data_IF_258087714464
#
_entry.id   IF_258087714464
#
_cell.length_a   1.000
_cell.length_b   1.000
_cell.length_c   1.000
_cell.angle_alpha   90.00
_cell.angle_beta   90.00
_cell.angle_gamma   90.00
#
_symmetry.space_group_name_H-M   'P 1'
#
loop_
_entity.id
_entity.type
_entity.pdbx_description
1 polymer ?
#
# COMPACT_ATOMS: atom_id res chain seq x y z
N UNK A 1 13.80 -14.46 4.00
CA UNK A 1 13.10 -15.31 4.59
C UNK A 1 12.84 -16.38 4.00
N UNK A 2 12.93 -17.81 4.35
CA UNK A 2 12.29 -19.18 3.27
C UNK A 2 10.57 -19.20 3.86
N UNK A 3 9.91 -18.45 2.98
CA UNK A 3 8.58 -18.89 3.64
C UNK A 3 8.13 -20.34 3.09
N UNK A 4 6.96 -20.95 3.72
CA UNK A 4 6.27 -22.27 4.03
C UNK A 4 5.91 -22.60 2.72
N UNK A 5 6.60 -21.93 1.28
CA UNK A 5 5.70 -22.62 -0.14
C UNK A 5 6.95 -22.53 -0.62
N UNK A 6 7.70 -22.62 -0.18
CA UNK A 6 9.18 -22.71 -0.99
C UNK A 6 9.83 -21.92 -2.45
N UNK A 7 9.19 -20.46 -2.17
CA UNK A 7 9.64 -19.73 -3.03
C UNK A 7 10.36 -18.12 -2.73
N UNK A 8 11.30 -17.91 -2.48
CA UNK A 8 12.06 -16.88 -1.68
C UNK A 8 11.76 -15.76 -2.46
N UNK A 9 10.82 -15.13 -1.27
CA UNK A 9 10.22 -14.14 -1.47
C UNK A 9 11.67 -12.81 -0.79
N UNK A 10 11.45 -11.65 -1.48
CA UNK A 10 12.35 -10.97 -1.59
C UNK A 10 11.35 -8.90 -1.07
N UNK A 11 12.34 -8.72 -0.56
CA UNK A 11 12.22 -7.32 0.17
C UNK A 11 12.44 -6.56 -0.86
N UNK A 12 11.59 -5.43 -1.13
CA UNK A 12 11.66 -4.15 -2.60
C UNK A 12 11.83 -3.33 -1.48
N UNK A 13 12.54 -2.08 -1.84
CA UNK A 13 12.33 -0.62 -1.41
C UNK A 13 12.45 0.05 -2.40
N UNK A 14 11.81 1.60 -2.62
CA UNK A 14 12.13 2.76 -3.55
C UNK A 14 13.46 3.23 -3.39
N UNK A 15 14.06 3.51 -4.98
CA UNK A 15 15.21 4.02 -4.86
C UNK A 15 14.94 5.28 -5.16
N UNK A 16 15.67 6.21 -4.35
CA UNK A 16 15.76 7.70 -4.36
C UNK A 16 15.85 8.59 -5.26
N UNK A 17 15.67 9.35 -6.28
CA UNK A 17 15.38 10.33 -7.28
C UNK A 17 14.06 10.30 -7.90
N UNK A 18 13.11 9.63 -7.75
CA UNK A 18 12.08 9.03 -8.58
C UNK A 18 11.16 10.64 -8.13
N UNK A 19 10.33 10.72 -9.64
CA UNK A 19 9.50 11.89 -9.07
C UNK A 19 7.99 11.81 -8.34
N UNK A 20 7.51 12.29 -7.65
CA UNK A 20 6.23 11.89 -6.67
C UNK A 20 5.40 11.21 -7.69
N UNK A 21 4.94 11.35 -9.11
CA UNK A 21 4.41 10.95 -9.86
C UNK A 21 5.00 9.70 -10.14
N UNK A 22 5.55 9.08 -10.17
CA UNK A 22 6.53 7.51 -10.63
C UNK A 22 6.27 6.89 -9.37
N UNK A 23 6.35 7.63 -7.98
CA UNK A 23 6.08 6.96 -7.26
C UNK A 23 4.79 6.75 -6.40
N UNK A 24 4.05 7.20 -6.84
CA UNK A 24 2.53 6.96 -6.86
C UNK A 24 2.50 5.69 -7.80
N UNK A 25 2.81 5.68 -8.95
CA UNK A 25 2.34 4.49 -9.45
C UNK A 25 2.82 3.50 -9.51
N UNK A 26 4.22 3.27 -8.94
CA UNK A 26 4.84 2.32 -7.98
C UNK A 26 4.00 1.97 -6.80
N UNK A 27 3.48 2.42 -6.27
CA UNK A 27 2.80 2.09 -4.80
C UNK A 27 1.42 1.22 -5.72
N UNK A 28 0.68 2.16 -6.37
CA UNK A 28 -0.47 1.84 -6.84
C UNK A 28 -0.27 0.21 -7.82
N UNK A 29 0.91 -0.06 -8.67
CA UNK A 29 1.14 -1.10 -9.26
C UNK A 29 1.71 -2.31 -8.35
N UNK A 30 2.19 -2.03 -7.63
CA UNK A 30 3.00 -3.20 -5.98
C UNK A 30 1.41 -3.86 -5.07
N UNK A 31 0.36 -2.75 -4.94
CA UNK A 31 -0.66 -2.91 -4.40
C UNK A 31 -1.42 -4.00 -5.25
N UNK A 32 -1.71 -3.48 -6.51
CA UNK A 32 -2.24 -4.48 -7.56
C UNK A 32 -1.57 -6.15 -7.45
N UNK A 33 -0.52 -6.08 -7.80
CA UNK A 33 0.17 -7.43 -7.70
C UNK A 33 -0.08 -8.47 -6.38
N UNK A 34 -0.02 -7.20 -5.07
CA UNK A 34 -0.29 -8.31 -3.91
C UNK A 34 -2.19 -7.87 -3.74
N UNK A 35 -2.80 -7.31 -4.25
CA UNK A 35 -4.12 -7.48 -4.03
C UNK A 35 -4.69 -8.99 -3.55
N UNK A 36 -4.31 -9.95 -3.97
CA UNK A 36 -4.92 -11.42 -4.17
C UNK A 36 -4.36 -12.16 -2.92
N UNK A 37 -3.29 -11.72 -2.39
CA UNK A 37 -2.40 -12.26 -1.10
C UNK A 37 -3.12 -11.54 -0.05
N UNK A 38 -3.49 -10.13 -0.06
CA UNK A 38 -3.85 -9.50 1.24
C UNK A 38 -4.95 -9.97 1.93
N UNK A 39 -5.16 -10.22 2.67
CA UNK A 39 -5.99 -10.49 4.21
C UNK A 39 -6.49 -9.54 4.81
N UNK A 40 -5.67 -8.94 5.26
CA UNK A 40 -6.31 -7.53 5.52
C UNK A 40 -5.29 -6.59 5.02
N UNK A 41 -6.07 -5.16 4.95
CA UNK A 41 -5.27 -3.70 4.64
C UNK A 41 -5.64 -2.74 5.79
N UNK A 42 -4.81 -1.78 6.26
CA UNK A 42 -5.37 -0.11 6.63
C UNK A 42 -4.26 0.67 6.13
N UNK A 43 -5.07 1.83 6.55
CA UNK A 43 -4.64 2.87 5.66
C UNK A 43 -4.65 3.77 7.20
N UNK A 44 -3.92 5.32 7.49
CA UNK A 44 -4.04 6.15 8.37
C UNK A 44 -4.52 7.66 7.32
N UNK A 45 -5.95 8.06 7.30
CA UNK A 45 -6.07 9.16 6.60
C UNK A 45 -5.24 10.11 6.79
N UNK A 46 -4.11 10.16 7.42
CA UNK A 46 -2.82 11.32 7.75
C UNK A 46 -1.77 11.20 6.86
N UNK A 47 -1.71 12.35 6.41
CA UNK A 47 -0.52 13.09 5.15
C UNK A 47 0.61 14.06 6.13
N UNK A 48 1.80 14.37 5.83
CA UNK A 48 2.32 15.12 6.38
C UNK A 48 1.91 16.31 5.10
N UNK A 49 1.88 16.59 4.14
CA UNK A 49 1.55 17.23 3.14
C UNK A 49 0.07 17.48 2.69
N UNK A 50 -0.71 18.45 2.12
CA UNK A 50 -2.02 19.23 1.98
C UNK A 50 -2.15 17.32 0.85
N UNK A 51 -3.52 17.11 0.69
CA UNK A 51 -4.08 15.89 0.27
C UNK A 51 -4.19 16.61 -1.36
N UNK A 52 -3.77 15.74 -2.12
CA UNK A 52 -4.14 16.80 -3.70
C UNK A 52 -5.32 16.68 -4.01
N UNK A 53 -5.86 17.77 -5.15
CA UNK A 53 -7.35 17.91 -4.94
C UNK A 53 -8.18 16.80 -5.57
N UNK A 54 -7.08 15.38 -6.56
CA UNK A 54 -7.54 14.84 -7.25
C UNK A 54 -7.87 13.26 -6.49
N UNK A 55 -7.37 12.69 -5.20
CA UNK A 55 -7.92 12.30 -4.20
C UNK A 55 -8.80 12.68 -2.72
N UNK A 56 -9.32 14.33 -2.96
CA UNK A 56 -10.54 14.24 -2.03
C UNK A 56 -11.57 13.76 -1.70
N UNK A 57 -12.01 13.16 -3.13
CA UNK A 57 -13.00 12.43 -2.61
C UNK A 57 -12.70 10.80 -1.87
N UNK A 58 -11.68 10.40 -1.85
CA UNK A 58 -11.25 9.10 -1.98
C UNK A 58 -10.88 9.15 -0.34
N UNK A 59 -9.80 10.36 0.11
CA UNK A 59 -10.03 10.96 1.46
C UNK A 59 -11.44 10.98 1.99
N UNK A 60 -12.18 11.61 1.80
CA UNK A 60 -13.53 11.72 2.50
C UNK A 60 -14.43 10.60 2.43
N UNK A 61 -14.66 9.50 1.50
CA UNK A 61 -14.95 8.47 1.18
C UNK A 61 -14.17 7.38 2.40
N UNK A 62 -13.10 7.40 2.68
CA UNK A 62 -12.34 6.29 3.51
C UNK A 62 -12.61 6.84 5.09
N UNK A 63 -12.61 8.30 5.31
CA UNK A 63 -13.66 8.66 6.68
C UNK A 63 -14.83 8.75 7.15
N UNK A 64 -15.52 8.40 6.10
CA UNK A 64 -17.10 7.55 5.42
C UNK A 64 -16.75 5.87 6.25
N UNK A 65 -16.30 5.44 5.69
CA UNK A 65 -16.25 4.07 5.47
C UNK A 65 -15.90 3.67 7.82
N UNK A 66 -14.73 4.76 8.10
CA UNK A 66 -14.22 4.29 9.29
C UNK A 66 -15.45 4.97 10.90
N UNK A 67 -16.70 5.89 10.13
CA UNK A 67 -17.64 5.74 11.01
C UNK A 67 -18.60 4.81 10.38
N UNK A 68 -19.01 4.37 9.45
CA UNK A 68 -19.81 3.21 9.31
C UNK A 68 -19.39 1.80 10.05
N UNK A 69 -18.60 1.70 10.34
CA UNK A 69 -17.88 0.59 11.00
C UNK A 69 -17.84 1.23 12.63
N UNK A 70 -18.05 2.51 12.87
CA UNK A 70 -18.24 2.80 14.41
C UNK A 70 -19.40 2.51 14.20
N UNK A 71 -20.71 2.71 13.93
CA UNK A 71 -22.01 2.49 13.54
C UNK A 71 -22.55 0.75 13.59
N UNK A 72 -21.39 0.52 13.09
CA UNK A 72 -21.67 -1.24 12.59
C UNK A 72 -20.96 -1.61 13.74
N UNK A 73 -20.53 -1.20 14.58
CA UNK A 73 -20.00 -1.93 15.93
C UNK A 73 -18.53 -2.91 15.88
N UNK A 74 -18.13 -2.97 14.83
CA UNK A 74 -16.49 -3.33 13.89
C UNK A 74 -15.75 -2.86 14.56
N UNK A 75 -15.93 -1.10 14.69
CA UNK A 75 -14.62 0.19 15.29
C UNK A 75 -15.17 0.14 16.59
N UNK A 76 -14.53 0.22 17.29
CA UNK A 76 -14.82 1.20 18.70
C UNK A 76 -14.76 3.27 18.72
N UNK A 77 -16.08 3.35 19.14
CA UNK A 77 -16.35 4.64 19.23
C UNK A 77 -14.86 5.29 19.35
N UNK A 78 -14.40 5.15 20.41
CA UNK A 78 -13.12 5.89 20.97
C UNK A 78 -11.72 5.63 19.68
N UNK A 79 -12.13 5.02 18.91
CA UNK A 79 -10.64 5.09 18.14
C UNK A 79 -10.54 6.44 17.21
N UNK A 80 -9.51 6.37 17.57
CA UNK A 80 -9.29 7.91 16.32
C UNK A 80 -9.95 7.92 15.04
N UNK A 81 -10.55 9.36 14.27
CA UNK A 81 -10.80 8.71 13.09
C UNK A 81 -10.60 8.60 11.88
N UNK A 82 -8.98 8.87 11.86
CA UNK A 82 -8.40 8.92 10.45
C UNK A 82 -7.62 7.62 10.94
N UNK A 83 -7.12 7.03 11.82
CA UNK A 83 -5.80 6.08 12.29
C UNK A 83 -6.17 4.41 11.87
N UNK A 84 -5.53 3.77 11.23
CA UNK A 84 -5.88 2.50 10.88
C UNK A 84 -7.31 2.29 10.12
N UNK A 85 -7.60 2.39 9.38
CA UNK A 85 -8.53 2.84 8.89
C UNK A 85 -8.91 1.41 8.21
N UNK A 86 -9.84 0.25 8.01
CA UNK A 86 -9.94 -0.87 7.67
C UNK A 86 -10.19 -1.07 6.15
N UNK A 87 -9.54 -1.66 5.28
CA UNK A 87 -9.89 -1.44 3.59
C UNK A 87 -10.08 -2.95 3.03
N UNK A 88 -11.40 -3.30 2.78
CA UNK A 88 -11.55 -4.58 2.04
C UNK A 88 -11.29 -4.31 0.76
N UNK A 89 -9.73 -5.17 0.80
CA UNK A 89 -8.88 -4.92 -0.92
C UNK A 89 -10.17 -6.13 -1.72
N UNK A 90 -11.04 -6.61 -1.43
CA UNK A 90 -11.87 -7.72 -2.38
C UNK A 90 -12.59 -6.93 -2.82
N UNK A 91 -13.16 -5.83 -2.04
CA UNK A 91 -14.37 -4.71 -2.86
C UNK A 91 -13.44 -3.92 -3.61
N UNK A 92 -13.55 -4.10 -5.28
CA UNK A 92 -13.26 -3.02 -6.18
C UNK A 92 -13.25 -1.42 -5.91
N UNK A 93 -14.55 -0.75 -5.21
CA UNK A 93 -14.39 0.66 -4.98
C UNK A 93 -13.40 0.74 -3.71
N UNK A 94 -13.39 -0.35 -2.43
CA UNK A 94 -12.60 0.44 -1.53
C UNK A 94 -11.27 -0.19 -1.74
N UNK A 95 -11.12 -0.66 -2.49
CA UNK A 95 -9.09 -1.10 -3.38
C UNK A 95 -8.80 0.17 -3.90
N UNK A 96 -10.08 0.55 -4.90
CA UNK A 96 -9.36 2.08 -5.37
C UNK A 96 -9.39 2.94 -4.55
N UNK A 97 -9.67 3.21 -3.17
CA UNK A 97 -9.05 4.29 -2.36
C UNK A 97 -7.89 4.30 -1.63
N UNK A 98 -7.86 2.81 -1.54
CA UNK A 98 -6.33 2.63 -1.37
C UNK A 98 -5.20 2.86 -1.92
N UNK A 99 -5.20 2.65 -3.33
CA UNK A 99 -4.43 2.63 -4.37
C UNK A 99 -4.31 4.53 -4.36
N UNK A 100 -5.37 5.52 -4.27
CA UNK A 100 -5.64 6.82 -4.67
C UNK A 100 -4.93 7.33 -3.50
N UNK A 101 -4.88 6.42 -1.95
CA UNK A 101 -4.53 7.61 -0.81
C UNK A 101 -3.10 6.94 -0.30
N UNK A 102 -2.92 5.88 -1.05
CA UNK A 102 -1.41 5.00 -0.25
C UNK A 102 -0.22 6.03 -0.78
N UNK A 103 -0.29 6.24 -1.98
CA UNK A 103 0.88 7.31 -2.34
C UNK A 103 1.22 8.88 -1.60
N UNK A 104 -0.19 9.00 -0.75
CA UNK A 104 -0.16 10.25 0.03
C UNK A 104 0.16 10.26 1.54
N UNK A 105 -0.22 9.01 1.81
CA UNK A 105 -0.68 8.82 3.54
C UNK A 105 0.75 8.79 4.23
N UNK A 106 1.04 9.08 5.19
CA UNK A 106 2.18 8.88 6.61
C UNK A 106 2.21 7.33 6.76
N UNK A 107 1.05 6.43 6.63
CA UNK A 107 1.53 4.93 7.02
C UNK A 107 0.05 4.45 5.92
N UNK A 108 0.47 3.00 5.48
CA UNK A 108 -0.24 2.00 5.18
C UNK A 108 -0.37 0.67 4.86
N UNK A 109 -0.85 -0.57 5.20
CA UNK A 109 -0.06 -1.71 5.55
C UNK A 109 -1.32 -2.44 4.79
N UNK A 110 -0.66 -3.68 4.16
CA UNK A 110 -0.88 -4.85 3.64
C UNK A 110 -0.60 -6.40 4.19
N UNK A 111 -1.63 -7.30 5.00
CA UNK A 111 -0.87 -8.32 5.55
C UNK A 111 -1.30 -9.64 4.94
N UNK A 112 -0.64 -10.49 5.10
CA UNK A 112 -1.24 -11.96 4.73
C UNK A 112 -0.92 -12.73 5.66
N UNK A 113 -1.85 -13.59 6.26
CA UNK A 113 -1.64 -14.44 7.00
C UNK A 113 -1.15 -13.81 8.48
N UNK A 114 -1.32 -12.62 9.04
CA UNK A 114 -0.85 -11.80 10.54
C UNK A 114 0.49 -11.56 9.51
N UNK A 115 1.36 -12.03 8.35
CA UNK A 115 2.66 -11.25 8.08
C UNK A 115 2.21 -9.91 7.48
N UNK A 116 3.12 -8.72 7.32
CA UNK A 116 3.08 -7.29 6.98
C UNK A 116 3.65 -8.18 5.26
N UNK A 117 2.68 -7.38 4.11
CA UNK A 117 3.46 -8.06 2.77
C UNK A 117 3.70 -6.90 2.09
N UNK A 118 2.69 -5.71 2.33
CA UNK A 118 2.96 -4.24 2.31
C UNK A 118 3.33 -3.16 2.81
N UNK A 119 4.06 -2.25 2.68
CA UNK A 119 3.78 -1.17 4.04
C UNK A 119 4.33 -0.15 3.53
N UNK A 120 3.61 1.54 3.94
CA UNK A 120 4.57 2.37 3.37
C UNK A 120 4.52 3.13 4.74
N UNK A 121 5.63 3.88 5.14
CA UNK A 121 5.64 4.55 6.39
C UNK A 121 6.99 5.88 6.37
N UNK A 122 5.89 7.04 5.82
CA UNK A 122 6.45 8.60 5.59
C UNK A 122 5.40 9.03 4.22
N UNK A 123 5.40 9.75 4.02
CA UNK A 123 3.91 10.16 2.90
C UNK A 123 4.84 10.52 1.56
N UNK A 124 4.56 8.69 0.68
CA UNK A 124 4.80 8.54 -0.28
C UNK A 124 6.15 8.11 -0.51
N UNK A 125 7.34 8.69 0.38
CA UNK A 125 8.38 8.25 -0.09
C UNK A 125 9.10 6.92 0.12
N UNK A 126 8.74 6.00 0.97
CA UNK A 126 8.88 4.83 1.69
C UNK A 126 7.70 3.72 1.13
N UNK A 127 8.56 2.83 0.45
CA UNK A 127 7.73 1.87 0.29
C UNK A 127 8.38 0.40 0.54
N UNK A 128 7.76 -0.77 1.18
CA UNK A 128 8.42 -1.86 1.62
C UNK A 128 7.46 -2.67 1.32
N UNK A 129 7.65 -4.15 0.57
CA UNK A 129 6.87 -4.74 0.06
C UNK A 129 7.97 -6.36 -0.07
N UNK A 130 7.33 -7.61 0.41
CA UNK A 130 7.52 -9.34 0.44
C UNK A 130 7.05 -9.21 -1.32
N UNK A 131 7.65 -9.92 -1.89
CA UNK A 131 7.13 -10.09 -3.19
C UNK A 131 7.78 -11.76 -3.18
N UNK A 132 6.95 -12.79 -3.99
CA UNK A 132 7.54 -13.79 -4.64
C UNK A 132 7.77 -13.52 -5.92
N UNK A 133 9.07 -14.28 -6.47
CA UNK A 133 9.67 -14.28 -7.77
C UNK A 133 8.54 -14.25 -9.00
N UNK A 134 7.39 -14.38 -9.02
CA UNK A 134 6.40 -14.69 -10.21
C UNK A 134 5.73 -13.03 -9.83
N UNK A 135 5.31 -12.49 -8.26
CA UNK A 135 4.87 -11.19 -8.39
C UNK A 135 6.32 -9.72 -8.86
N UNK A 136 6.95 -10.37 -8.18
CA UNK A 136 8.63 -9.41 -8.48
C UNK A 136 8.26 -9.22 -10.34
N UNK A 137 8.27 -10.04 -10.89
CA UNK A 137 8.36 -10.23 -12.23
C UNK A 137 6.94 -9.40 -12.96
N UNK A 138 5.71 -9.39 -12.49
CA UNK A 138 4.69 -8.86 -12.63
C UNK A 138 4.99 -7.14 -12.93
N UNK A 139 5.33 -6.93 -11.05
CA UNK A 139 5.23 -5.45 -11.04
C UNK A 139 6.32 -5.04 -12.10
N UNK A 140 7.34 -5.77 -12.35
CA UNK A 140 8.56 -5.24 -12.75
C UNK A 140 7.81 -5.04 -14.50
N UNK A 141 7.48 -5.56 -14.77
CA UNK A 141 6.54 -6.14 -16.22
C UNK A 141 5.44 -4.50 -16.34
N UNK A 142 5.12 -4.19 -15.08
CA UNK A 142 3.79 -3.50 -15.01
C UNK A 142 4.55 -1.75 -14.92
N UNK A 143 5.68 -1.93 -14.68
CA UNK A 143 6.39 -0.76 -14.18
C UNK A 143 6.93 -0.25 -15.49
N UNK A 144 7.45 -1.05 -16.22
CA UNK A 144 7.61 -1.14 -17.72
C UNK A 144 7.03 -0.83 -18.97
N UNK A 145 5.64 -0.77 -18.85
CA UNK A 145 4.73 -0.67 -19.46
C UNK A 145 4.08 0.93 -19.15
N UNK A 146 4.37 1.60 -17.69
CA UNK A 146 5.11 3.11 -17.52
C UNK A 146 5.77 3.44 -17.87
N UNK A 147 6.81 2.80 -18.29
CA UNK A 147 8.16 4.08 -18.33
C UNK A 147 8.69 3.88 -17.06
N UNK A 148 8.61 3.33 -16.09
CA UNK A 148 9.58 3.39 -15.03
C UNK A 148 10.19 2.24 -14.69
N UNK A 149 11.48 2.55 -15.21
CA UNK A 149 12.89 1.62 -15.15
C UNK A 149 13.09 0.85 -13.87
N UNK A 150 13.35 -0.37 -14.06
CA UNK A 150 13.53 -1.58 -12.94
C UNK A 150 14.31 -1.03 -12.23
N UNK A 151 15.10 -0.53 -12.21
CA UNK A 151 16.13 0.30 -11.19
C UNK A 151 15.29 1.33 -10.05
N UNK A 152 14.22 1.51 -10.14
CA UNK A 152 13.55 2.16 -9.64
C UNK A 152 12.86 1.71 -8.04
N UNK A 153 13.53 0.08 -8.17
CA UNK A 153 13.15 -0.78 -6.96
C UNK A 153 14.65 -1.44 -6.84
N UNK A 154 14.86 -1.63 -5.11
CA UNK A 154 16.42 -2.19 -5.12
C UNK A 154 15.55 -3.03 -3.64
N UNK A 155 16.70 -4.45 -3.57
CA UNK A 155 16.33 -5.25 -2.93
C UNK A 155 17.14 -4.61 -1.19
N UNK A 156 16.14 -4.73 -0.27
CA UNK A 156 16.92 -4.50 0.84
C UNK A 156 18.00 -5.32 1.52
N UNK A 157 18.82 -4.58 1.02
CA UNK A 157 20.43 -5.95 2.06
C UNK A 157 19.37 -6.53 3.43
N UNK A 158 19.39 -8.10 3.36
CA UNK A 158 19.44 -8.48 5.06
C UNK A 158 20.15 -7.87 6.04
N UNK A 159 19.22 -7.16 7.10
CA UNK A 159 20.02 -6.57 8.10
C UNK A 159 20.87 -7.02 8.58
N UNK A 160 21.99 -6.51 8.88
CA UNK A 160 22.93 -7.24 10.13
C UNK A 160 22.57 -7.33 11.77
#
# INVERSE_FOLDING_TARGET
>A
MINQHGGMSRELILVAGLSPADIALVHREALRVLRTDIDAAHLDAYSDDPWPPAVLRSYERVLCLAREAVAAGTRAQRADPGMGIDIDVRDDAQFELMLDLVPHTINAEGWREGQLVFGTSDSGTSLWMVLTQEQEAELLSRLAAQGIPSTALAVQPPGR
#
